data_IF_366716742641
#
_entry.id   IF_366716742641
#
_cell.length_a   1.000
_cell.length_b   1.000
_cell.length_c   1.000
_cell.angle_alpha   90.00
_cell.angle_beta   90.00
_cell.angle_gamma   90.00
#
_symmetry.space_group_name_H-M   'P 1'
#
loop_
_entity.id
_entity.type
_entity.pdbx_description
1 polymer ?
#
# COMPACT_ATOMS: atom_id res chain seq x y z
N UNK A 1 -25.09 58.53 7.04
CA UNK A 1 -25.04 57.05 6.21
C UNK A 1 -24.37 55.92 6.46
N UNK A 2 -24.38 54.93 6.98
CA UNK A 2 -24.88 53.75 6.28
C UNK A 2 -23.84 53.39 5.14
N UNK A 3 -22.94 52.33 5.25
CA UNK A 3 -22.73 50.82 5.98
C UNK A 3 -21.18 50.27 5.93
N UNK A 4 -20.95 49.64 7.27
CA UNK A 4 -21.02 48.53 7.52
C UNK A 4 -20.26 47.55 6.26
N UNK A 5 -19.38 46.59 6.80
CA UNK A 5 -18.69 45.56 5.79
C UNK A 5 -17.43 44.91 6.38
N UNK A 6 -18.63 43.96 7.42
CA UNK A 6 -17.70 43.11 8.23
C UNK A 6 -17.19 41.78 7.44
N UNK A 7 -15.94 41.47 8.00
CA UNK A 7 -15.10 39.71 7.72
C UNK A 7 -15.33 38.96 6.29
N UNK A 8 -14.10 39.30 6.01
CA UNK A 8 -13.62 37.37 5.68
C UNK A 8 -12.78 36.69 6.76
N UNK A 9 -13.45 35.85 7.53
CA UNK A 9 -13.07 34.83 8.19
C UNK A 9 -12.59 33.72 7.38
N UNK A 10 -11.03 33.87 7.56
CA UNK A 10 -10.67 32.28 7.25
C UNK A 10 -10.67 31.36 7.94
N UNK A 11 -11.48 30.18 7.92
CA UNK A 11 -11.66 29.25 8.54
C UNK A 11 -10.59 28.53 8.84
N UNK A 12 -10.33 27.76 9.99
CA UNK A 12 -8.99 27.02 10.27
C UNK A 12 -7.89 26.33 9.49
N UNK A 13 -6.84 26.76 9.12
CA UNK A 13 -5.81 25.22 8.60
C UNK A 13 -5.86 24.12 9.76
N UNK A 14 -6.54 24.08 10.86
CA UNK A 14 -6.02 23.32 11.78
C UNK A 14 -6.62 22.27 11.76
N UNK A 15 -7.75 22.02 10.72
CA UNK A 15 -8.67 20.18 10.11
C UNK A 15 -7.66 19.86 9.23
N UNK A 16 -6.73 20.38 8.87
CA UNK A 16 -5.83 19.51 7.91
C UNK A 16 -4.76 18.87 8.75
N UNK A 17 -3.71 19.67 9.33
CA UNK A 17 -2.79 19.06 10.67
C UNK A 17 -3.29 18.03 11.50
N UNK A 18 -4.74 18.32 12.06
CA UNK A 18 -5.14 17.22 12.50
C UNK A 18 -5.65 15.97 12.40
N UNK A 19 -6.42 16.01 11.31
CA UNK A 19 -6.76 14.96 10.24
C UNK A 19 -5.24 14.22 10.06
N UNK A 20 -4.15 14.65 9.42
CA UNK A 20 -3.01 14.19 9.33
C UNK A 20 -2.82 13.59 10.40
N UNK A 21 -2.34 14.06 11.64
CA UNK A 21 -2.22 13.45 13.04
C UNK A 21 -2.93 12.53 12.99
N UNK A 22 -4.07 12.76 13.19
CA UNK A 22 -5.23 11.44 13.58
C UNK A 22 -4.98 9.91 12.56
N UNK A 23 -4.77 10.48 10.69
CA UNK A 23 -4.18 9.75 9.99
C UNK A 23 -3.14 8.64 10.43
N UNK A 24 -2.17 9.45 10.52
CA UNK A 24 -0.81 8.53 10.88
C UNK A 24 -0.62 7.71 12.34
N UNK A 25 -1.79 8.55 13.59
CA UNK A 25 -1.70 7.79 14.78
C UNK A 25 -2.60 6.61 14.22
N UNK A 26 -3.71 6.75 13.65
CA UNK A 26 -4.86 5.64 13.05
C UNK A 26 -3.95 4.96 12.24
N UNK A 27 -3.16 4.80 11.50
CA UNK A 27 -2.25 3.86 10.44
C UNK A 27 -1.38 3.19 11.33
N UNK A 28 -0.76 3.84 12.53
CA UNK A 28 0.17 2.51 13.49
C UNK A 28 -0.63 2.08 13.48
N UNK A 29 -1.67 2.34 14.64
CA UNK A 29 -2.68 0.98 14.99
C UNK A 29 -3.08 -0.06 14.32
N UNK A 30 -3.32 0.63 12.72
CA UNK A 30 -3.99 -0.80 11.90
C UNK A 30 -2.95 -0.94 11.61
N UNK A 31 -1.60 -0.95 11.33
CA UNK A 31 -0.12 -1.43 11.15
C UNK A 31 -0.05 -2.64 12.17
N UNK A 32 -0.18 -2.44 13.65
CA UNK A 32 -0.05 -3.57 14.83
C UNK A 32 -0.92 -4.77 15.01
N UNK A 33 -1.99 -4.17 14.21
CA UNK A 33 -3.76 -5.20 14.72
C UNK A 33 -3.94 -5.93 13.48
N UNK A 34 -3.57 -5.26 12.04
CA UNK A 34 -4.86 -5.43 10.84
C UNK A 34 -6.26 -4.73 10.87
N UNK A 35 -6.60 -4.95 9.45
CA UNK A 35 -8.28 -4.64 9.12
C UNK A 35 -9.36 -5.54 10.07
N UNK A 36 -9.15 -6.66 10.21
CA UNK A 36 -9.84 -7.49 10.95
C UNK A 36 -10.77 -7.15 11.83
N UNK A 37 -9.62 -6.47 12.88
CA UNK A 37 -9.93 -5.85 13.96
C UNK A 37 -10.72 -4.18 13.98
N UNK A 38 -11.01 -3.83 13.27
CA UNK A 38 -10.94 -2.21 13.04
C UNK A 38 -12.42 -1.91 12.95
N UNK A 39 -12.86 -1.11 14.34
CA UNK A 39 -13.75 -0.67 14.46
C UNK A 39 -13.52 1.21 15.13
N UNK A 40 -14.24 1.80 14.89
CA UNK A 40 -14.30 2.94 15.06
C UNK A 40 -14.15 4.06 16.96
N UNK A 41 -14.49 2.57 17.25
CA UNK A 41 -14.46 3.25 18.84
C UNK A 41 -12.98 2.71 19.48
N UNK A 42 -12.80 0.92 19.12
CA UNK A 42 -11.20 0.80 19.80
C UNK A 42 -10.24 1.93 19.22
N UNK A 43 -10.45 2.24 18.11
CA UNK A 43 -9.67 2.99 16.99
C UNK A 43 -9.22 4.34 17.53
N UNK A 44 -10.70 5.17 18.03
CA UNK A 44 -10.66 6.29 18.21
C UNK A 44 -10.06 6.48 19.68
N UNK A 45 -10.45 5.06 20.93
CA UNK A 45 -9.91 5.49 22.26
C UNK A 45 -8.59 5.41 22.42
N UNK A 46 -7.84 4.44 21.37
CA UNK A 46 -6.29 4.31 21.12
C UNK A 46 -5.35 5.48 20.60
N UNK A 47 -6.02 6.10 19.93
CA UNK A 47 -5.42 7.59 19.36
C UNK A 47 -6.10 8.51 20.18
N UNK A 48 -6.49 8.60 20.96
CA UNK A 48 -7.03 9.52 22.08
C UNK A 48 -7.69 10.89 21.06
N UNK A 49 -8.94 10.36 20.41
CA UNK A 49 -9.92 10.74 19.89
C UNK A 49 -11.25 10.34 19.63
N UNK A 50 -12.40 10.93 18.99
CA UNK A 50 -13.50 10.01 19.41
C UNK A 50 -13.79 9.67 17.71
N UNK A 51 -15.13 8.61 17.69
CA UNK A 51 -15.56 8.35 16.73
C UNK A 51 -16.50 9.14 15.86
N UNK A 52 -17.30 10.49 16.97
CA UNK A 52 -17.34 11.59 16.01
C UNK A 52 -16.65 12.39 14.98
N UNK A 53 -15.22 12.40 16.18
CA UNK A 53 -14.37 13.31 15.29
C UNK A 53 -13.70 12.75 14.18
N UNK A 54 -13.39 11.36 14.16
CA UNK A 54 -13.03 10.28 12.79
C UNK A 54 -13.68 10.56 11.89
N UNK A 55 -14.97 10.87 12.09
CA UNK A 55 -16.09 10.51 11.09
C UNK A 55 -16.17 12.06 10.48
N UNK A 56 -16.27 12.88 11.62
CA UNK A 56 -16.17 14.69 11.01
C UNK A 56 -14.85 15.13 9.95
N UNK A 57 -13.52 14.25 10.51
CA UNK A 57 -12.51 14.63 9.11
C UNK A 57 -13.16 14.02 8.15
N UNK A 58 -12.68 12.13 8.22
CA UNK A 58 -12.71 11.19 7.19
C UNK A 58 -14.21 11.29 6.38
N UNK A 59 -15.37 12.21 6.46
CA UNK A 59 -16.37 11.89 6.22
C UNK A 59 -17.52 10.74 6.66
N UNK A 60 -16.75 9.33 6.50
CA UNK A 60 -17.27 8.26 7.00
C UNK A 60 -16.40 7.14 7.38
N UNK A 61 -16.90 5.83 7.81
CA UNK A 61 -15.92 4.33 8.42
C UNK A 61 -14.92 4.48 6.92
N UNK A 62 -15.71 4.33 5.47
CA UNK A 62 -15.27 3.85 4.40
C UNK A 62 -14.49 4.87 4.38
N UNK A 63 -14.88 6.16 4.26
CA UNK A 63 -13.49 7.51 4.19
C UNK A 63 -12.32 7.18 4.85
N UNK A 64 -12.49 6.91 6.01
CA UNK A 64 -11.24 7.00 7.03
C UNK A 64 -10.26 5.42 6.24
N UNK A 65 -11.08 4.35 6.20
CA UNK A 65 -10.49 2.88 5.38
C UNK A 65 -9.64 3.60 3.97
N UNK A 66 -10.22 4.14 3.04
CA UNK A 66 -9.73 4.89 2.26
C UNK A 66 -8.68 5.80 2.10
N UNK A 67 -8.57 6.56 3.40
CA UNK A 67 -7.34 7.10 3.39
C UNK A 67 -6.52 6.42 4.13
N UNK A 68 -7.07 5.48 5.01
CA UNK A 68 -5.64 4.82 5.52
C UNK A 68 -4.85 3.49 4.21
N UNK A 69 -5.82 2.96 3.61
CA UNK A 69 -5.31 2.19 2.17
C UNK A 69 -4.33 3.53 1.61
N UNK A 70 -4.25 4.64 1.34
CA UNK A 70 -3.94 5.85 0.44
C UNK A 70 -2.40 5.93 1.07
N UNK A 71 -2.87 5.90 2.42
CA UNK A 71 -1.33 6.33 3.38
C UNK A 71 -0.43 4.67 3.54
N UNK A 72 -1.17 3.17 3.53
CA UNK A 72 -0.61 2.10 3.28
C UNK A 72 0.19 2.30 2.06
N UNK A 73 -0.69 2.50 0.75
CA UNK A 73 0.00 2.35 -0.65
C UNK A 73 1.03 3.63 -0.70
N UNK A 74 1.09 4.40 -0.03
CA UNK A 74 2.60 5.50 0.14
C UNK A 74 3.91 4.97 0.57
N UNK A 75 3.55 3.92 1.93
CA UNK A 75 4.80 3.05 2.07
C UNK A 75 4.71 2.33 1.10
N UNK A 76 4.22 1.33 0.52
CA UNK A 76 4.66 0.79 -0.52
C UNK A 76 5.56 1.23 -2.06
N UNK A 77 5.34 2.40 -2.02
CA UNK A 77 5.38 3.29 -3.41
C UNK A 77 6.88 3.81 -3.08
N UNK A 78 6.91 4.14 -1.87
CA UNK A 78 8.40 4.60 -1.55
C UNK A 78 9.32 3.37 -1.45
N UNK A 79 9.00 1.91 -1.27
CA UNK A 79 9.67 0.75 -1.56
C UNK A 79 10.23 1.02 -2.97
N UNK A 80 9.28 0.94 -4.21
CA UNK A 80 9.27 1.33 -5.45
C UNK A 80 10.47 1.99 -6.05
N UNK A 81 10.15 3.57 -5.01
CA UNK A 81 11.24 4.48 -5.69
C UNK A 81 12.45 4.23 -4.77
N UNK A 82 12.46 3.55 -3.43
CA UNK A 82 13.82 3.01 -3.16
C UNK A 82 15.21 2.21 -4.15
N UNK A 83 14.14 1.03 -4.67
CA UNK A 83 15.06 0.53 -5.39
C UNK A 83 15.81 0.89 -6.49
N UNK A 84 15.60 2.02 -6.64
CA UNK A 84 16.22 3.24 -7.63
C UNK A 84 16.06 2.32 -9.44
N UNK A 85 16.12 3.65 -10.20
CA UNK A 85 15.44 3.41 -11.37
C UNK A 85 16.68 2.41 -12.71
N UNK A 86 17.76 1.89 -12.12
CA UNK A 86 18.80 1.28 -12.47
C UNK A 86 18.73 -0.17 -11.92
N UNK A 87 19.25 -1.11 -13.32
CA UNK A 87 19.49 -2.23 -13.11
C UNK A 87 18.53 -2.87 -14.77
N UNK A 88 18.83 -4.31 -15.29
CA UNK A 88 17.41 -5.04 -15.48
C UNK A 88 16.35 -5.71 -14.32
N UNK A 89 15.69 -6.23 -14.93
CA UNK A 89 14.12 -7.15 -14.46
C UNK A 89 15.08 -7.79 -13.41
N UNK A 90 15.95 -8.93 -13.68
CA UNK A 90 16.69 -9.78 -12.51
C UNK A 90 17.24 -8.70 -11.44
N UNK A 91 18.15 -7.71 -11.85
CA UNK A 91 18.29 -6.32 -10.50
C UNK A 91 17.12 -6.36 -9.64
N UNK A 92 16.33 -5.63 -10.40
CA UNK A 92 15.13 -5.27 -9.61
C UNK A 92 14.52 -6.00 -9.15
N UNK A 93 14.07 -7.32 -9.35
CA UNK A 93 13.35 -8.34 -9.19
C UNK A 93 13.93 -8.53 -8.06
N UNK A 94 15.61 -8.66 -7.44
CA UNK A 94 16.21 -9.16 -6.68
C UNK A 94 16.26 -8.43 -5.25
N UNK A 95 16.29 -6.76 -5.57
CA UNK A 95 16.40 -5.99 -4.77
C UNK A 95 14.66 -5.80 -4.20
N UNK A 96 13.30 -5.78 -5.23
CA UNK A 96 12.18 -5.92 -4.40
C UNK A 96 11.95 -6.87 -3.42
N UNK A 97 12.59 -8.30 -3.81
CA UNK A 97 12.45 -9.29 -2.64
C UNK A 97 12.83 -9.18 -1.97
N UNK A 98 14.23 -8.61 -1.40
CA UNK A 98 15.21 -8.37 -0.34
C UNK A 98 13.85 -7.45 0.47
N UNK A 99 13.62 -6.31 0.00
CA UNK A 99 12.49 -5.85 0.39
C UNK A 99 11.61 -6.23 1.26
N UNK A 100 10.90 -7.37 0.42
CA UNK A 100 9.54 -8.14 0.27
C UNK A 100 9.95 -9.18 1.87
N UNK A 101 11.58 -9.93 1.80
CA UNK A 101 11.75 -10.76 2.81
C UNK A 101 11.87 -10.09 4.32
N UNK A 102 12.37 -8.69 4.02
CA UNK A 102 12.53 -8.34 5.25
C UNK A 102 11.85 -8.32 6.33
N UNK A 103 12.44 -8.52 7.78
CA UNK A 103 11.48 -9.08 8.61
C UNK A 103 10.34 -7.42 8.96
N UNK A 104 11.19 -6.56 8.90
CA UNK A 104 10.78 -5.06 9.15
C UNK A 104 9.80 -4.52 8.45
N UNK A 105 9.43 -5.31 7.28
CA UNK A 105 7.94 -4.57 6.56
C UNK A 105 7.32 -5.96 6.78
N UNK A 106 6.98 -7.20 7.78
CA UNK A 106 5.95 -7.85 7.66
C UNK A 106 4.82 -7.50 7.89
N UNK A 107 4.89 -6.19 9.12
CA UNK A 107 3.54 -6.03 9.59
C UNK A 107 2.81 -5.31 8.27
N UNK A 108 3.69 -3.98 6.96
CA UNK A 108 3.13 -3.70 6.39
C UNK A 108 2.45 -4.68 5.41
N UNK A 109 3.30 -5.94 5.38
CA UNK A 109 2.80 -6.66 4.05
C UNK A 109 1.95 -7.46 4.32
N UNK A 110 1.28 -7.75 5.95
CA UNK A 110 0.41 -8.45 6.30
C UNK A 110 -0.89 -7.49 5.90
N UNK A 111 -0.92 -6.47 6.45
CA UNK A 111 -1.75 -5.50 6.46
C UNK A 111 -2.34 -5.17 5.00
N UNK A 112 -1.03 -5.04 4.18
CA UNK A 112 -1.23 -5.03 2.32
C UNK A 112 -2.47 -6.57 1.55
N UNK A 113 -1.96 -7.59 2.15
CA UNK A 113 -2.46 -8.85 1.99
C UNK A 113 -3.96 -8.48 2.37
N UNK A 114 -4.35 -8.65 3.33
CA UNK A 114 -5.61 -8.46 4.22
C UNK A 114 -6.27 -7.60 3.21
N UNK A 115 -5.97 -6.15 2.66
CA UNK A 115 -6.23 -5.01 1.94
C UNK A 115 -6.86 -5.80 0.48
N UNK A 116 -5.64 -6.35 -0.22
CA UNK A 116 -5.63 -7.14 -1.39
C UNK A 116 -6.64 -8.76 -1.28
N UNK A 117 -6.83 -9.12 -0.21
CA UNK A 117 -7.87 -10.06 -0.31
C UNK A 117 -9.23 -9.49 -0.29
N UNK A 118 -9.69 -8.34 0.90
CA UNK A 118 -10.33 -7.66 0.77
C UNK A 118 -11.06 -6.98 -0.81
N UNK A 119 -10.13 -6.39 -1.55
CA UNK A 119 -10.54 -5.86 -2.65
C UNK A 119 -10.77 -6.70 -4.06
N UNK A 120 -10.16 -8.08 -3.80
CA UNK A 120 -10.76 -9.05 -4.77
C UNK A 120 -12.12 -9.51 -4.20
N UNK A 121 -12.80 -9.87 -3.05
CA UNK A 121 -14.08 -10.13 -2.96
C UNK A 121 -14.85 -8.64 -2.68
N UNK A 122 -14.43 -7.67 -3.02
CA UNK A 122 -15.50 -6.17 -3.28
C UNK A 122 -15.65 -6.08 -4.50
N UNK A 123 -16.94 -6.70 -5.00
CA UNK A 123 -17.48 -6.24 -6.67
C UNK A 123 -18.03 -5.59 -6.69
N UNK A 124 -18.03 -4.26 -5.52
CA UNK A 124 -18.85 -2.75 -5.73
C UNK A 124 -17.83 -1.39 -5.59
N UNK A 125 -18.42 -0.23 -5.08
CA UNK A 125 -17.93 0.55 -4.83
C UNK A 125 -17.13 1.07 -3.50
N UNK A 126 -16.89 -0.18 -2.43
CA UNK A 126 -16.39 -0.15 -1.05
C UNK A 126 -15.60 0.21 -1.01
N UNK A 127 -14.92 0.41 -0.01
CA UNK A 127 -13.60 1.32 0.11
C UNK A 127 -12.54 0.26 0.00
N UNK A 128 -12.14 -0.82 -0.40
CA UNK A 128 -11.51 -1.65 -1.07
C UNK A 128 -11.15 -1.94 -2.24
N UNK A 129 -12.17 -1.39 -3.15
CA UNK A 129 -12.70 -1.16 -4.62
C UNK A 129 -11.39 -1.03 -5.39
N UNK A 130 -11.17 -2.05 -6.07
CA UNK A 130 -9.91 -1.71 -7.13
C UNK A 130 -8.45 -1.76 -6.63
N UNK A 131 -8.31 -1.83 -4.88
CA UNK A 131 -6.73 -1.70 -4.16
C UNK A 131 -6.26 -2.80 -4.97
N UNK A 132 -6.41 -3.91 -5.36
CA UNK A 132 -5.67 -5.32 -5.42
C UNK A 132 -5.19 -4.60 -7.17
N UNK A 133 -6.36 -4.29 -8.30
CA UNK A 133 -6.26 -3.88 -9.54
C UNK A 133 -4.82 -2.89 -9.64
N UNK A 134 -5.47 -2.04 -8.67
CA UNK A 134 -4.47 -0.61 -8.63
C UNK A 134 -2.78 -0.23 -8.41
N UNK A 135 -2.55 -2.26 -7.40
CA UNK A 135 -1.36 -2.53 -6.77
C UNK A 135 -0.96 -3.27 -8.00
N UNK A 136 -2.00 -4.37 -8.80
CA UNK A 136 -0.94 -5.16 -9.90
C UNK A 136 -0.25 -3.83 -11.08
N UNK A 137 -1.10 -2.51 -11.57
CA UNK A 137 -0.71 -1.76 -12.49
C UNK A 137 0.26 -1.10 -12.29
N UNK A 138 1.03 -0.71 -11.02
CA UNK A 138 1.70 -0.27 -10.74
C UNK A 138 2.89 -0.74 -10.34
N UNK A 139 2.94 -2.15 -9.98
CA UNK A 139 4.03 -3.27 -10.11
C UNK A 139 4.37 -3.77 -11.42
N UNK A 140 3.40 -3.81 -12.20
CA UNK A 140 3.78 -3.67 -13.74
C UNK A 140 4.49 -2.59 -14.95
N UNK A 141 3.76 -1.46 -14.33
CA UNK A 141 4.52 -0.04 -14.87
C UNK A 141 5.74 0.22 -14.10
N UNK A 142 6.54 0.04 -12.69
CA UNK A 142 7.60 -0.22 -12.55
C UNK A 142 8.58 -1.59 -13.35
N UNK A 143 7.80 -2.83 -12.99
CA UNK A 143 8.65 -3.40 -13.74
C UNK A 143 9.18 -3.74 -15.15
N UNK A 144 7.91 -2.65 -16.13
CA UNK A 144 8.22 -2.63 -17.36
C UNK A 144 9.26 -1.57 -17.63
N UNK A 145 9.79 -0.56 -16.92
CA UNK A 145 10.96 0.43 -16.53
C UNK A 145 11.86 -0.48 -16.73
N UNK A 146 12.10 -0.96 -16.02
CA UNK A 146 13.26 -2.46 -16.34
C UNK A 146 14.11 -3.40 -17.39
N UNK A 147 12.77 -2.96 -18.03
CA UNK A 147 12.62 -4.00 -19.83
C UNK A 147 13.19 -2.58 -20.76
N UNK A 148 13.95 -3.28 -21.72
CA UNK A 148 14.69 -2.73 -22.89
C UNK A 148 13.00 -1.89 -24.12
N UNK A 149 13.43 -1.32 -24.65
CA UNK A 149 12.34 -0.33 -24.78
C UNK A 149 11.73 -1.53 -25.81
N UNK A 150 12.39 -1.94 -26.86
CA UNK A 150 11.94 -2.68 -28.08
C UNK A 150 11.39 -4.00 -27.05
N UNK A 151 11.73 -4.67 -25.75
CA UNK A 151 11.25 -5.47 -25.20
C UNK A 151 9.64 -5.54 -24.53
N UNK A 152 9.65 -4.14 -23.97
CA UNK A 152 8.56 -3.82 -23.09
C UNK A 152 7.57 -4.08 -23.82
N UNK A 153 6.81 -3.55 -24.57
CA UNK A 153 5.25 -3.34 -25.01
C UNK A 153 5.66 -4.84 -25.97
N UNK A 154 5.91 -5.89 -25.81
CA UNK A 154 5.91 -7.09 -26.65
C UNK A 154 4.92 -7.94 -25.52
N UNK A 155 4.44 -9.11 -26.14
CA UNK A 155 3.88 -10.09 -25.42
C UNK A 155 4.83 -10.46 -24.43
N UNK A 156 5.83 -10.72 -24.75
CA UNK A 156 6.84 -11.62 -24.36
C UNK A 156 7.15 -10.67 -23.07
N UNK A 157 7.40 -9.70 -23.51
CA UNK A 157 7.65 -8.64 -22.10
C UNK A 157 6.80 -8.21 -21.36
N UNK A 158 5.84 -8.02 -21.45
CA UNK A 158 4.30 -8.16 -20.38
C UNK A 158 3.94 -9.72 -19.77
N UNK A 159 4.75 -11.02 -20.65
CA UNK A 159 4.29 -12.04 -19.77
C UNK A 159 5.60 -12.20 -18.65
N UNK A 160 6.62 -11.75 -19.25
CA UNK A 160 8.00 -12.11 -18.47
C UNK A 160 7.89 -11.16 -16.81
N UNK A 161 7.66 -9.75 -17.24
CA UNK A 161 7.11 -9.12 -15.95
C UNK A 161 6.15 -9.01 -15.33
N UNK A 162 5.15 -10.21 -15.78
CA UNK A 162 3.80 -10.82 -15.00
C UNK A 162 4.35 -12.53 -14.46
N UNK A 163 5.49 -12.63 -14.93
CA UNK A 163 5.87 -13.79 -14.03
C UNK A 163 6.52 -13.81 -12.91
N UNK A 164 7.32 -12.25 -13.21
CA UNK A 164 8.18 -12.26 -12.23
C UNK A 164 7.33 -11.86 -10.68
N UNK A 165 6.42 -10.82 -11.19
CA UNK A 165 5.88 -10.16 -10.29
C UNK A 165 5.03 -11.36 -9.64
N UNK A 166 4.07 -12.58 -10.11
CA UNK A 166 3.75 -13.58 -9.74
C UNK A 166 4.14 -14.78 -8.92
N UNK A 167 5.76 -14.67 -9.24
CA UNK A 167 6.79 -15.41 -8.43
C UNK A 167 7.07 -14.74 -6.86
N UNK A 168 6.98 -13.12 -6.93
CA UNK A 168 7.42 -12.58 -6.04
C UNK A 168 6.22 -12.50 -4.94
N UNK A 169 5.16 -12.57 -5.39
CA UNK A 169 3.80 -12.40 -4.30
C UNK A 169 3.74 -13.42 -3.92
N UNK A 170 3.54 -15.05 -4.47
CA UNK A 170 3.73 -16.29 -4.14
C UNK A 170 4.33 -16.16 -2.92
N UNK A 171 5.85 -16.22 -3.48
CA UNK A 171 7.24 -16.79 -1.90
C UNK A 171 6.53 -15.40 -1.36
N UNK A 172 6.08 -14.21 -1.04
CA UNK A 172 5.97 -13.47 -0.28
C UNK A 172 4.75 -13.86 0.56
N UNK A 173 3.59 -14.42 0.17
CA UNK A 173 2.20 -15.38 0.55
C UNK A 173 3.12 -16.55 1.44
N UNK A 174 3.92 -17.59 1.13
CA UNK A 174 4.51 -18.24 1.62
C UNK A 174 5.10 -17.82 2.50
N UNK A 175 6.16 -16.84 2.53
CA UNK A 175 6.47 -16.00 3.64
C UNK A 175 6.04 -16.22 4.49
N UNK A 176 4.99 -14.75 4.55
CA UNK A 176 4.23 -14.68 5.34
C UNK A 176 3.36 -15.50 6.01
N UNK A 177 3.41 -16.83 5.66
CA UNK A 177 2.70 -17.82 6.03
C UNK A 177 3.53 -18.89 7.03
N UNK A 178 4.96 -19.12 6.44
CA UNK A 178 6.02 -19.95 7.25
C UNK A 178 6.61 -19.44 7.57
N UNK A 179 7.22 -18.48 7.58
CA UNK A 179 8.79 -17.65 7.68
C UNK A 179 9.90 -18.60 7.28
N UNK A 180 9.75 -19.32 6.33
CA UNK A 180 10.69 -20.07 5.77
C UNK A 180 11.35 -19.14 4.70
N UNK A 181 12.53 -17.77 5.61
CA UNK A 181 13.48 -17.09 4.30
C UNK A 181 14.21 -17.87 3.39
N UNK A 182 14.90 -18.40 3.48
CA UNK A 182 16.26 -19.40 2.98
C UNK A 182 15.47 -19.98 1.81
N UNK A 183 14.53 -20.92 1.86
CA UNK A 183 13.66 -21.48 0.80
C UNK A 183 13.05 -20.84 0.12
N UNK A 184 12.65 -19.69 0.50
CA UNK A 184 12.39 -18.67 -0.15
C UNK A 184 13.24 -17.54 -1.02
N UNK A 185 14.24 -16.94 -0.16
CA UNK A 185 15.50 -17.09 -1.32
C UNK A 185 15.55 -17.64 -2.05
N UNK A 186 16.39 -18.88 -1.84
CA UNK A 186 17.01 -19.60 -2.78
C UNK A 186 15.79 -20.42 -4.02
N UNK A 187 14.49 -19.92 -4.20
CA UNK A 187 13.04 -20.05 -5.43
C UNK A 187 13.79 -19.05 -5.71
N UNK A 188 13.39 -17.60 -5.08
CA UNK A 188 13.50 -16.60 -6.30
C UNK A 188 14.58 -16.39 -6.78
N UNK A 189 15.61 -16.76 -5.97
CA UNK A 189 17.10 -16.77 -6.98
C UNK A 189 17.15 -17.43 -8.29
N UNK A 190 16.61 -18.11 -7.93
CA UNK A 190 16.65 -19.75 -9.16
C UNK A 190 15.99 -18.73 -10.30
N UNK A 191 15.07 -18.35 -9.94
CA UNK A 191 13.78 -17.93 -11.10
C UNK A 191 14.76 -16.36 -11.64
N UNK A 192 15.02 -15.63 -10.93
CA UNK A 192 15.48 -14.34 -11.42
C UNK A 192 17.01 -14.46 -12.23
N UNK A 193 17.73 -15.90 -11.65
CA UNK A 193 19.00 -16.41 -12.67
C UNK A 193 18.95 -16.94 -13.82
N UNK A 194 17.35 -16.90 -14.61
CA UNK A 194 16.96 -17.13 -15.38
C UNK A 194 15.97 -16.62 -16.26
N UNK A 195 16.29 -15.33 -15.97
CA UNK A 195 15.49 -14.16 -16.86
C UNK A 195 16.75 -13.68 -17.45
#
# INVERSE_FOLDING_TARGET
MKHTGRVAGTAPDGGSARQQELLEAAYAWVLERGWAGMSLRPLAEAIGSSPRVLLFLFGSKDGLVRALLARSRADQLAVLDAVGDSGDLATVGARVWAWLAAPEHRALLRLWLEAYTRSVGDAGDGPWAGFAARTVADWDALLARHQPPAHRDTAAGVAERALLLAVLRGALLDLLATGETARLDAAVGAHLAAL
#
